data_IF_321737336861
#
_entry.id   IF_321737336861
#
_cell.length_a   1.000
_cell.length_b   1.000
_cell.length_c   1.000
_cell.angle_alpha   90.00
_cell.angle_beta   90.00
_cell.angle_gamma   90.00
#
_symmetry.space_group_name_H-M   'P 1'
#
loop_
_entity.id
_entity.type
_entity.pdbx_description
1 polymer ?
#
# COMPACT_ATOMS: atom_id res chain seq x y z
N UNK A 1 5.76 -15.57 -12.84
CA UNK A 1 5.50 -15.44 -10.72
C UNK A 1 4.56 -14.56 -10.53
N UNK A 2 3.55 -15.90 -10.49
CA UNK A 2 1.78 -15.42 -10.06
C UNK A 2 1.34 -14.51 -8.42
N UNK A 3 1.16 -13.18 -8.71
CA UNK A 3 0.87 -12.58 -7.05
C UNK A 3 -0.91 -12.91 -6.90
N UNK A 4 -1.17 -13.48 -5.87
CA UNK A 4 -2.43 -14.16 -5.69
C UNK A 4 -3.29 -13.17 -4.27
N UNK A 5 -2.79 -12.38 -3.34
CA UNK A 5 -2.65 -11.55 -2.50
C UNK A 5 -1.84 -10.25 -2.11
N UNK A 6 -2.42 -9.52 -2.13
CA UNK A 6 -1.53 -8.10 -1.94
C UNK A 6 -1.91 -7.58 -0.66
N UNK A 7 -0.99 -7.27 0.44
CA UNK A 7 -1.40 -6.44 1.51
C UNK A 7 -0.64 -5.42 1.83
N UNK A 8 -1.57 -4.12 2.22
CA UNK A 8 -1.20 -2.91 1.68
C UNK A 8 -1.40 -2.52 3.39
N UNK A 9 -0.26 -1.95 3.99
CA UNK A 9 -0.19 -1.86 5.42
C UNK A 9 0.07 -0.42 5.35
N UNK A 10 -1.20 0.32 5.88
CA UNK A 10 -1.36 1.84 6.11
C UNK A 10 -0.14 2.46 6.83
N UNK A 11 0.70 3.65 7.09
CA UNK A 11 1.02 3.98 8.21
C UNK A 11 0.35 5.08 8.85
N UNK A 12 0.28 4.55 10.26
CA UNK A 12 -0.86 5.40 11.23
C UNK A 12 -0.25 6.37 11.13
N UNK A 13 -1.53 7.23 12.17
CA UNK A 13 -1.27 8.70 12.68
C UNK A 13 -0.07 8.52 13.57
N UNK A 14 0.52 8.15 13.60
CA UNK A 14 2.06 8.18 14.47
C UNK A 14 2.94 9.91 14.04
N UNK A 15 2.18 10.87 13.33
CA UNK A 15 2.85 12.05 13.27
C UNK A 15 3.08 12.57 14.88
N UNK A 16 4.10 12.52 15.28
CA UNK A 16 4.13 13.22 16.52
C UNK A 16 3.70 15.03 16.37
N UNK A 17 4.12 15.13 14.95
CA UNK A 17 3.77 16.55 14.55
C UNK A 17 2.07 16.84 14.33
N UNK A 18 1.58 17.79 14.53
CA UNK A 18 0.38 17.93 13.97
C UNK A 18 0.48 18.20 12.32
N UNK A 19 -0.30 17.27 11.64
CA UNK A 19 0.13 17.15 10.13
C UNK A 19 -1.02 17.61 9.35
N UNK A 20 -0.61 19.15 8.54
CA UNK A 20 -2.05 19.63 8.18
C UNK A 20 -2.58 18.44 7.09
N UNK A 21 -2.06 17.56 7.02
CA UNK A 21 -2.93 16.31 6.10
C UNK A 21 -2.91 15.44 7.01
N UNK A 22 -4.00 15.48 7.75
CA UNK A 22 -4.11 14.42 8.72
C UNK A 22 -5.29 13.62 8.03
N UNK A 23 -6.29 13.98 7.34
CA UNK A 23 -6.95 13.30 6.76
C UNK A 23 -6.53 12.14 5.55
N UNK A 24 -5.28 12.51 5.10
CA UNK A 24 -4.52 11.95 3.86
C UNK A 24 -3.81 10.56 4.37
N UNK A 25 -4.34 9.63 3.97
CA UNK A 25 -4.06 8.06 3.86
C UNK A 25 -2.41 7.83 3.02
N UNK A 26 -1.53 7.16 3.91
CA UNK A 26 -0.34 6.89 3.48
C UNK A 26 0.04 5.06 3.49
N UNK A 27 0.68 4.60 2.99
CA UNK A 27 0.98 3.67 2.94
C UNK A 27 2.71 3.30 3.54
N UNK A 28 2.69 2.49 4.09
CA UNK A 28 3.81 2.23 5.08
C UNK A 28 4.85 1.24 4.37
N UNK A 29 3.95 0.20 3.79
CA UNK A 29 4.87 -0.87 3.24
C UNK A 29 3.78 -2.10 2.71
N UNK A 30 4.07 -2.62 1.51
CA UNK A 30 2.99 -3.74 0.61
C UNK A 30 3.68 -5.29 0.56
N UNK A 31 2.78 -5.72 0.84
CA UNK A 31 3.74 -7.74 0.89
C UNK A 31 2.82 -8.12 -0.35
N UNK A 32 3.55 -8.69 -1.23
CA UNK A 32 2.76 -9.35 -2.13
C UNK A 32 2.86 -11.02 -1.87
N UNK A 33 1.73 -11.71 -1.77
CA UNK A 33 1.54 -13.27 -1.77
C UNK A 33 1.35 -14.11 -2.98
N UNK A 34 1.89 -15.50 -3.08
CA UNK A 34 1.72 -16.34 -4.26
C UNK A 34 0.54 -17.41 -3.78
N UNK A 35 0.15 -18.68 -4.65
CA UNK A 35 -0.74 -19.19 -4.34
C UNK A 35 -0.68 -20.09 -3.16
N UNK A 36 0.73 -20.37 -2.45
CA UNK A 36 0.75 -21.02 -1.10
C UNK A 36 0.91 -20.12 -0.26
N UNK A 37 0.61 -18.94 -0.17
CA UNK A 37 0.81 -18.24 1.12
C UNK A 37 2.20 -17.21 1.13
N UNK A 38 3.04 -17.37 0.17
CA UNK A 38 4.41 -17.13 0.36
C UNK A 38 4.71 -15.89 -0.03
N UNK A 39 4.96 -15.17 0.97
CA UNK A 39 5.45 -13.82 0.59
C UNK A 39 6.63 -13.91 -0.27
N UNK A 40 6.26 -13.20 -1.88
CA UNK A 40 6.98 -13.30 -2.97
C UNK A 40 7.53 -11.64 -2.66
N UNK A 41 7.03 -11.02 -3.03
CA UNK A 41 7.81 -9.52 -2.93
C UNK A 41 7.70 -8.72 -1.41
N UNK A 42 8.62 -7.63 -1.00
CA UNK A 42 7.83 -6.47 -0.22
C UNK A 42 8.64 -5.35 -0.06
N UNK A 43 7.68 -4.03 -0.63
CA UNK A 43 8.09 -3.05 -0.55
C UNK A 43 7.79 -2.44 0.86
N UNK A 44 8.88 -2.44 1.50
CA UNK A 44 9.09 -1.85 2.87
C UNK A 44 9.38 -0.29 2.91
N UNK A 45 8.84 0.25 3.99
CA UNK A 45 9.74 1.97 4.37
C UNK A 45 9.31 2.39 3.10
N UNK A 46 8.55 3.36 2.69
CA UNK A 46 7.69 4.13 1.54
C UNK A 46 8.41 5.75 2.51
N UNK A 47 9.52 5.74 2.58
CA UNK A 47 10.09 7.14 3.02
C UNK A 47 9.68 7.84 2.17
N UNK A 48 9.51 9.20 2.82
CA UNK A 48 8.90 10.39 1.72
C UNK A 48 9.62 10.75 0.76
N UNK A 49 10.39 9.57 -0.32
CA UNK A 49 11.22 9.72 -1.71
C UNK A 49 10.63 8.71 -2.63
N UNK A 50 9.84 7.86 -1.75
CA UNK A 50 9.73 6.51 -2.92
C UNK A 50 8.21 6.92 -4.34
N UNK A 51 9.25 7.11 -5.54
CA UNK A 51 8.50 7.54 -6.60
C UNK A 51 7.64 6.03 -6.98
N UNK A 52 7.14 5.17 -6.49
CA UNK A 52 6.09 4.18 -6.44
C UNK A 52 5.04 4.67 -6.32
N UNK A 53 4.88 5.04 -5.30
CA UNK A 53 3.31 4.97 -5.23
C UNK A 53 3.36 7.25 -5.05
N UNK A 54 1.57 7.32 -4.65
CA UNK A 54 1.51 8.83 -4.35
C UNK A 54 1.81 8.62 -2.56
N UNK A 55 2.08 9.80 -2.51
CA UNK A 55 2.97 9.57 -1.05
C UNK A 55 1.70 10.17 -0.06
N UNK A 56 0.20 10.49 -0.45
CA UNK A 56 -0.90 11.36 -0.15
C UNK A 56 -1.86 10.31 -0.98
N UNK A 57 -2.92 9.95 0.09
CA UNK A 57 -4.55 9.21 -0.78
C UNK A 57 -5.36 9.63 -0.16
N UNK A 58 -6.48 10.15 -0.92
CA UNK A 58 -7.66 10.63 -0.07
C UNK A 58 -8.76 9.42 0.01
N UNK A 59 -8.79 8.11 -0.42
CA UNK A 59 -9.20 7.47 -0.38
C UNK A 59 -8.77 5.92 -0.12
N UNK A 60 -9.20 5.01 0.93
CA UNK A 60 -8.69 3.60 0.09
C UNK A 60 -8.61 2.88 -0.91
N UNK A 61 -10.07 2.86 -1.81
CA UNK A 61 -10.34 3.13 -3.12
C UNK A 61 -9.37 3.62 -4.08
N UNK A 62 -8.41 4.82 -3.43
CA UNK A 62 -7.76 5.66 -4.51
C UNK A 62 -5.78 4.35 -4.27
N UNK A 63 -6.07 3.77 -3.10
CA UNK A 63 -4.64 3.12 -2.56
C UNK A 63 -5.21 1.86 -3.34
N UNK A 64 -6.24 1.23 -3.49
CA UNK A 64 -6.56 0.16 -4.01
C UNK A 64 -5.83 -0.06 -5.30
N UNK A 65 -6.89 1.03 -6.63
CA UNK A 65 -6.95 1.49 -7.63
C UNK A 65 -5.22 1.12 -8.00
N UNK A 66 -4.45 2.20 -7.24
CA UNK A 66 -3.03 2.39 -7.95
C UNK A 66 -2.38 1.00 -7.70
N UNK A 67 -2.56 0.12 -6.54
CA UNK A 67 -1.53 -1.16 -6.03
C UNK A 67 -1.96 -2.36 -6.78
N UNK A 68 -3.39 -2.29 -7.53
CA UNK A 68 -4.37 -2.68 -8.83
C UNK A 68 -3.10 -2.57 -9.64
N UNK A 69 -3.40 -1.08 -10.18
CA UNK A 69 -2.76 -0.88 -11.75
C UNK A 69 -0.91 -1.54 -11.28
N UNK A 70 -0.61 -1.36 -10.59
CA UNK A 70 1.04 -1.45 -10.27
C UNK A 70 1.68 -2.64 -10.13
N UNK A 71 0.89 -3.59 -10.01
CA UNK A 71 1.10 -4.54 -9.51
C UNK A 71 0.24 -5.64 -10.48
N UNK A 72 -0.68 -5.42 -11.65
CA UNK A 72 -1.63 -6.14 -12.58
C UNK A 72 -2.00 -6.55 -11.84
N UNK A 73 -2.57 -6.34 -10.76
CA UNK A 73 -3.63 -7.60 -9.74
C UNK A 73 -4.89 -7.10 -10.19
N UNK A 74 -6.20 -7.79 -9.66
CA UNK A 74 -7.09 -7.58 -9.65
C UNK A 74 -7.32 -6.71 -8.27
N UNK A 75 -9.02 -5.87 -7.48
CA UNK A 75 -9.04 -4.92 -6.49
C UNK A 75 -9.38 -6.01 -5.62
N UNK A 76 -9.96 -6.79 -5.72
CA UNK A 76 -10.61 -7.84 -4.67
C UNK A 76 -9.42 -8.81 -3.91
N UNK A 77 -8.03 -8.56 -4.71
CA UNK A 77 -6.63 -9.26 -4.64
C UNK A 77 -6.07 -8.55 -2.94
N UNK A 78 -6.01 -7.33 -2.83
CA UNK A 78 -5.64 -5.72 -2.21
C UNK A 78 -6.33 -6.06 -0.84
N UNK A 79 -5.82 -6.53 0.35
CA UNK A 79 -6.07 -6.27 1.62
C UNK A 79 -5.50 -5.07 2.01
N UNK A 80 -6.26 -4.52 2.77
CA UNK A 80 -5.65 -3.07 3.42
C UNK A 80 -5.76 -3.06 5.03
N UNK A 81 -4.32 -2.68 5.62
CA UNK A 81 -4.84 -2.93 6.95
C UNK A 81 -4.08 -1.47 7.70
#
# INVERSE_FOLDING_TARGET
MEVKKVEVILAGDDYEQPNPFRDLIRISEIYCYDKQGKAVQYYGEFKKHSRLFKFNYNSVKEVVHDVAVRFNVKPEMIDVG
#
